data_IF_058874445515
#
_entry.id   IF_058874445515
#
_cell.length_a   1.000
_cell.length_b   1.000
_cell.length_c   1.000
_cell.angle_alpha   90.00
_cell.angle_beta   90.00
_cell.angle_gamma   90.00
#
_symmetry.space_group_name_H-M   'P 1'
#
loop_
_entity.id
_entity.type
_entity.pdbx_description
1 polymer ?
#
# COMPACT_ATOMS: atom_id res chain seq x y z
N UNK A 1 -81.85 -15.62 -9.78
CA UNK A 1 -80.61 -15.24 -10.01
C UNK A 1 -79.25 -15.46 -9.04
N UNK A 2 -79.66 -16.81 -8.27
CA UNK A 2 -78.45 -17.41 -7.12
C UNK A 2 -77.74 -18.48 -8.15
N UNK A 3 -77.72 -19.17 -9.79
CA UNK A 3 -77.38 -20.47 -10.04
C UNK A 3 -76.27 -19.93 -10.79
N UNK A 4 -75.77 -18.81 -11.37
CA UNK A 4 -74.84 -18.24 -11.90
C UNK A 4 -73.59 -17.66 -11.54
N UNK A 5 -73.58 -17.22 -10.51
CA UNK A 5 -72.57 -16.78 -9.29
C UNK A 5 -71.80 -17.89 -8.82
N UNK A 6 -71.82 -19.29 -8.76
CA UNK A 6 -71.18 -20.29 -8.01
C UNK A 6 -70.34 -20.70 -9.40
N UNK A 7 -70.52 -20.79 -10.44
CA UNK A 7 -70.26 -21.53 -11.68
C UNK A 7 -69.05 -20.54 -12.00
N UNK A 8 -69.29 -19.14 -11.75
CA UNK A 8 -68.09 -18.29 -12.53
C UNK A 8 -66.98 -18.25 -11.23
N UNK A 9 -67.42 -18.48 -10.25
CA UNK A 9 -65.94 -18.27 -9.00
C UNK A 9 -65.39 -19.70 -9.23
N UNK A 10 -66.05 -20.79 -9.71
CA UNK A 10 -65.27 -22.00 -9.77
C UNK A 10 -64.21 -21.94 -11.12
N UNK A 11 -64.95 -21.02 -12.09
CA UNK A 11 -64.24 -21.25 -13.10
C UNK A 11 -62.66 -20.32 -12.95
N UNK A 12 -63.02 -19.19 -12.23
CA UNK A 12 -61.94 -18.35 -12.13
C UNK A 12 -60.92 -18.51 -10.69
N UNK A 13 -61.18 -19.71 -10.45
CA UNK A 13 -60.64 -20.69 -8.86
C UNK A 13 -59.66 -21.37 -9.67
N UNK A 14 -60.22 -22.17 -10.79
CA UNK A 14 -59.62 -23.19 -11.72
C UNK A 14 -58.30 -22.50 -12.13
N UNK A 15 -58.72 -21.49 -13.22
CA UNK A 15 -57.44 -20.03 -14.03
C UNK A 15 -56.61 -19.87 -13.11
N UNK A 16 -56.94 -19.63 -11.95
CA UNK A 16 -56.02 -19.02 -10.58
C UNK A 16 -55.36 -20.28 -10.35
N UNK A 17 -55.62 -21.31 -9.86
CA UNK A 17 -54.80 -22.47 -9.57
C UNK A 17 -53.72 -22.78 -10.56
N UNK A 18 -54.50 -23.07 -11.59
CA UNK A 18 -53.76 -23.25 -13.25
C UNK A 18 -52.75 -22.18 -13.27
N UNK A 19 -52.62 -20.78 -13.04
CA UNK A 19 -51.46 -19.70 -13.31
C UNK A 19 -50.86 -19.86 -12.55
N UNK A 20 -51.23 -20.18 -10.89
CA UNK A 20 -50.24 -20.19 -9.75
C UNK A 20 -49.26 -21.07 -10.15
N UNK A 21 -49.70 -22.83 -10.68
CA UNK A 21 -48.99 -23.53 -10.93
C UNK A 21 -48.04 -23.43 -12.31
N UNK A 22 -48.50 -22.19 -13.24
CA UNK A 22 -47.49 -22.12 -14.32
C UNK A 22 -46.33 -21.38 -13.79
N UNK A 23 -46.53 -20.42 -13.07
CA UNK A 23 -45.59 -19.25 -12.03
C UNK A 23 -44.61 -20.05 -11.23
N UNK A 24 -45.18 -21.05 -10.37
CA UNK A 24 -44.26 -22.17 -9.75
C UNK A 24 -43.68 -23.19 -10.22
N UNK A 25 -43.62 -23.51 -11.46
CA UNK A 25 -42.81 -24.51 -12.53
C UNK A 25 -42.00 -22.93 -13.06
N UNK A 26 -42.38 -21.49 -13.81
CA UNK A 26 -41.18 -21.11 -14.33
C UNK A 26 -40.36 -20.12 -13.00
N UNK A 27 -40.48 -20.27 -12.06
CA UNK A 27 -39.56 -20.20 -10.61
C UNK A 27 -38.69 -20.92 -10.56
N UNK A 28 -39.09 -22.63 -10.61
CA UNK A 28 -37.98 -23.77 -10.46
C UNK A 28 -36.89 -23.36 -11.96
N UNK A 29 -37.43 -23.29 -12.92
CA UNK A 29 -36.77 -23.02 -14.18
C UNK A 29 -35.79 -22.14 -13.83
N UNK A 30 -36.12 -21.10 -13.28
CA UNK A 30 -35.12 -19.69 -13.01
C UNK A 30 -33.74 -19.75 -12.18
N UNK A 31 -34.59 -20.69 -11.25
CA UNK A 31 -33.63 -21.41 -9.96
C UNK A 31 -32.85 -22.34 -10.84
N UNK A 32 -33.40 -23.34 -11.29
CA UNK A 32 -32.05 -24.02 -11.99
C UNK A 32 -31.12 -23.55 -13.51
N UNK A 33 -31.64 -22.63 -13.98
CA UNK A 33 -31.02 -21.55 -14.21
C UNK A 33 -29.71 -20.75 -13.84
N UNK A 34 -30.32 -20.14 -12.51
CA UNK A 34 -29.37 -19.48 -11.84
C UNK A 34 -28.27 -20.47 -11.66
N UNK A 35 -28.41 -21.63 -11.00
CA UNK A 35 -27.69 -22.81 -10.56
C UNK A 35 -26.24 -22.77 -11.53
N UNK A 36 -27.38 -23.55 -12.81
CA UNK A 36 -26.10 -23.72 -13.83
C UNK A 36 -25.19 -22.70 -14.21
N UNK A 37 -25.51 -21.45 -14.07
CA UNK A 37 -24.74 -20.19 -14.51
C UNK A 37 -23.73 -19.80 -13.17
N UNK A 38 -23.86 -20.32 -11.76
CA UNK A 38 -23.08 -20.60 -10.78
C UNK A 38 -22.17 -21.52 -10.57
N UNK A 39 -22.56 -22.63 -11.52
CA UNK A 39 -21.64 -23.81 -11.85
C UNK A 39 -20.62 -23.27 -13.15
N UNK A 40 -20.79 -22.82 -14.14
CA UNK A 40 -20.57 -22.56 -15.28
C UNK A 40 -19.23 -21.46 -14.70
N UNK A 41 -19.75 -20.60 -13.45
CA UNK A 41 -18.83 -19.85 -12.85
C UNK A 41 -18.13 -19.86 -12.74
N UNK A 42 -18.09 -21.16 -11.61
CA UNK A 42 -17.48 -22.25 -10.88
C UNK A 42 -16.03 -23.11 -11.88
N UNK A 43 -16.63 -23.40 -12.55
CA UNK A 43 -16.22 -24.45 -13.77
C UNK A 43 -15.34 -23.39 -14.56
N UNK A 44 -15.40 -22.03 -14.87
CA UNK A 44 -14.80 -21.15 -15.91
C UNK A 44 -13.60 -20.88 -14.69
N UNK A 45 -14.02 -20.71 -13.61
CA UNK A 45 -12.88 -20.58 -12.36
C UNK A 45 -11.88 -21.45 -12.18
N UNK A 46 -12.02 -23.04 -12.30
CA UNK A 46 -11.38 -24.05 -12.20
C UNK A 46 -10.57 -23.97 -13.80
N UNK A 47 -10.97 -23.82 -14.98
CA UNK A 47 -10.80 -24.01 -16.16
C UNK A 47 -9.24 -22.35 -15.99
N UNK A 48 -9.51 -21.53 -16.00
CA UNK A 48 -8.63 -19.71 -15.23
C UNK A 48 -7.44 -20.68 -14.24
N UNK A 49 -7.63 -21.69 -13.48
CA UNK A 49 -6.87 -22.07 -12.62
C UNK A 49 -5.77 -23.09 -13.10
N UNK A 50 -6.86 -23.94 -13.93
CA UNK A 50 -6.04 -24.98 -14.47
C UNK A 50 -5.16 -24.45 -15.87
N UNK A 51 -5.23 -23.53 -16.68
CA UNK A 51 -4.58 -22.64 -17.05
C UNK A 51 -3.71 -22.23 -17.00
N UNK A 52 -3.62 -21.44 -15.68
CA UNK A 52 -2.66 -20.77 -14.65
C UNK A 52 -1.24 -22.02 -14.60
N UNK A 53 -1.97 -23.02 -13.86
CA UNK A 53 -1.23 -24.16 -13.97
C UNK A 53 0.05 -24.87 -15.36
N UNK A 54 -0.97 -24.94 -15.87
CA UNK A 54 -0.16 -25.55 -17.45
C UNK A 54 0.30 -24.58 -18.75
N UNK A 55 0.67 -23.52 -18.11
CA UNK A 55 1.12 -22.16 -19.24
C UNK A 55 2.40 -21.78 -17.89
N UNK A 56 3.79 -22.18 -18.32
CA UNK A 56 4.55 -21.46 -17.56
C UNK A 56 5.54 -20.78 -18.84
N UNK A 57 4.39 -19.93 -19.51
CA UNK A 57 4.99 -18.50 -20.50
C UNK A 57 4.42 -17.40 -19.42
N UNK A 58 5.19 -16.98 -18.26
CA UNK A 58 4.70 -15.73 -17.71
C UNK A 58 6.59 -15.46 -17.21
N UNK A 59 7.21 -14.61 -18.17
CA UNK A 59 8.11 -14.05 -18.29
C UNK A 59 7.86 -13.29 -16.87
N UNK A 60 8.82 -12.97 -15.75
CA UNK A 60 8.69 -11.93 -14.41
C UNK A 60 9.68 -10.79 -15.12
N UNK A 61 9.48 -9.43 -14.59
CA UNK A 61 9.63 -8.66 -15.15
C UNK A 61 11.34 -8.66 -14.87
N UNK A 62 11.63 -9.75 -14.02
CA UNK A 62 13.21 -9.37 -13.12
C UNK A 62 14.11 -10.65 -14.24
N UNK A 63 13.31 -11.27 -15.02
CA UNK A 63 14.11 -12.55 -16.07
C UNK A 63 14.90 -11.82 -17.02
N UNK A 64 14.31 -10.75 -17.46
CA UNK A 64 15.13 -9.91 -18.78
C UNK A 64 15.67 -8.70 -18.03
N UNK A 65 17.09 -8.21 -16.86
CA UNK A 65 17.49 -7.54 -17.08
C UNK A 65 18.27 -7.34 -17.98
N UNK A 66 19.06 -6.20 -17.92
CA UNK A 66 20.38 -5.37 -18.58
C UNK A 66 21.66 -5.78 -18.49
N UNK A 67 22.71 -5.69 -18.64
CA UNK A 67 23.73 -5.46 -18.78
C UNK A 67 24.55 -5.24 -17.21
N UNK A 68 24.24 -4.05 -16.52
CA UNK A 68 24.24 -3.70 -15.82
C UNK A 68 23.14 -3.48 -14.22
N UNK A 69 22.69 -4.20 -13.62
CA UNK A 69 21.59 -3.99 -12.73
C UNK A 69 22.35 -3.78 -11.13
N UNK A 70 21.44 -2.99 -10.39
CA UNK A 70 21.91 -2.43 -9.37
C UNK A 70 20.42 -2.23 -8.08
N UNK A 71 20.95 -3.11 -7.39
CA UNK A 71 19.74 -4.15 -6.50
C UNK A 71 19.63 -3.12 -5.27
N UNK A 72 18.99 -2.25 -4.60
CA UNK A 72 18.70 -1.21 -3.83
C UNK A 72 18.57 -2.10 -2.32
N UNK A 73 19.00 -2.25 -1.14
CA UNK A 73 18.83 -2.35 0.02
C UNK A 73 18.17 -3.61 0.04
N UNK A 74 19.38 -4.71 -0.29
CA UNK A 74 18.77 -5.98 -0.58
C UNK A 74 19.18 -6.43 1.08
N UNK A 75 18.31 -6.46 2.09
CA UNK A 75 18.76 -6.93 3.49
C UNK A 75 19.96 -7.80 3.75
N UNK A 76 19.33 -9.06 4.05
CA UNK A 76 20.55 -10.11 4.27
C UNK A 76 21.49 -10.70 2.89
N UNK A 77 21.65 -9.81 2.19
CA UNK A 77 21.51 -10.00 0.48
C UNK A 77 21.07 -11.71 0.11
N UNK A 78 20.27 -12.13 0.52
CA UNK A 78 20.15 -13.46 0.00
C UNK A 78 19.09 -13.46 -2.04
N UNK A 79 18.67 -12.04 -1.54
CA UNK A 79 17.84 -12.23 -3.21
C UNK A 79 19.06 -11.48 -4.19
N UNK A 80 19.93 -11.29 -3.73
CA UNK A 80 21.53 -10.77 -5.00
C UNK A 80 21.89 -11.75 -5.00
N UNK A 81 22.15 -12.64 -3.76
CA UNK A 81 23.05 -14.49 -4.29
C UNK A 81 21.67 -15.28 -4.86
N UNK A 82 20.37 -15.00 -4.33
CA UNK A 82 19.72 -15.45 -6.23
C UNK A 82 19.47 -15.28 -7.09
N UNK A 83 19.61 -13.87 -7.27
CA UNK A 83 20.13 -13.41 -8.38
C UNK A 83 20.56 -13.42 -9.79
N UNK A 84 22.19 -13.40 -8.71
CA UNK A 84 23.55 -13.94 -9.60
C UNK A 84 23.29 -15.12 -10.09
N UNK A 85 22.57 -15.91 -9.18
CA UNK A 85 22.57 -17.21 -9.69
C UNK A 85 21.61 -17.19 -11.05
N UNK A 86 21.06 -16.56 -11.55
CA UNK A 86 19.95 -16.58 -12.32
C UNK A 86 20.52 -15.72 -13.44
N UNK A 87 21.41 -15.27 -12.97
CA UNK A 87 21.85 -14.04 -14.19
C UNK A 87 23.64 -13.57 -14.23
N UNK A 88 23.94 -14.86 -14.66
CA UNK A 88 25.76 -15.35 -14.27
C UNK A 88 26.68 -13.87 -15.19
N UNK A 89 25.52 -13.49 -16.49
CA UNK A 89 26.11 -12.90 -17.40
C UNK A 89 26.05 -11.32 -17.27
N UNK A 90 24.97 -11.30 -16.19
CA UNK A 90 24.77 -9.06 -15.59
C UNK A 90 25.77 -9.06 -14.54
N UNK A 91 26.23 -8.06 -14.86
CA UNK A 91 27.18 -7.23 -13.69
C UNK A 91 25.95 -6.92 -13.07
N UNK A 92 26.32 -6.99 -11.60
CA UNK A 92 25.33 -6.98 -10.57
C UNK A 92 25.67 -6.45 -9.59
N UNK A 93 25.56 -5.32 -9.29
CA UNK A 93 25.56 -4.03 -7.79
C UNK A 93 24.78 -4.11 -6.99
N UNK A 94 24.95 -4.95 -5.63
CA UNK A 94 23.92 -5.42 -4.20
C UNK A 94 24.46 -4.22 -3.77
N UNK A 95 23.41 -2.93 -2.66
CA UNK A 95 23.63 -2.71 -2.20
C UNK A 95 22.88 -2.52 -0.59
N UNK A 96 23.70 -2.10 0.46
CA UNK A 96 22.75 -1.73 1.77
C UNK A 96 22.80 -0.50 2.24
N UNK A 97 21.95 -0.65 3.22
CA UNK A 97 21.82 0.93 3.92
C UNK A 97 23.02 1.28 4.92
N UNK A 98 23.31 0.22 5.20
CA UNK A 98 24.44 -0.36 7.11
C UNK A 98 25.54 0.22 6.04
N UNK A 99 26.21 0.26 7.37
CA UNK A 99 27.77 0.14 7.19
C UNK A 99 28.07 -0.91 7.41
N UNK A 100 29.38 -1.28 6.83
CA UNK A 100 29.64 -2.89 7.08
C UNK A 100 29.68 -3.23 8.44
N UNK A 101 30.29 -2.65 9.59
CA UNK A 101 30.36 -3.37 11.08
C UNK A 101 28.85 -3.41 11.29
N UNK A 102 27.80 -2.09 11.16
CA UNK A 102 25.99 -2.11 11.24
C UNK A 102 25.50 -3.16 10.37
N UNK A 103 26.14 -3.59 9.52
CA UNK A 103 25.99 -4.76 8.87
C UNK A 103 25.81 -6.24 9.46
N UNK A 104 26.95 -6.45 9.59
CA UNK A 104 27.06 -7.78 10.47
C UNK A 104 26.40 -8.42 11.82
N UNK A 105 26.46 -6.82 12.25
CA UNK A 105 25.59 -6.76 13.94
C UNK A 105 24.39 -7.33 13.47
N UNK A 106 23.73 -6.37 12.31
CA UNK A 106 22.02 -6.68 11.97
C UNK A 106 21.79 -8.00 11.20
N UNK A 107 22.67 -8.18 10.82
CA UNK A 107 22.61 -9.35 9.71
C UNK A 107 23.25 -10.40 9.49
N UNK A 108 23.65 -11.33 10.72
CA UNK A 108 24.38 -12.46 10.96
C UNK A 108 24.16 -13.63 10.09
N UNK A 109 23.22 -13.90 9.39
CA UNK A 109 23.18 -14.87 8.11
C UNK A 109 23.71 -14.37 6.67
N UNK A 110 23.91 -12.82 6.72
CA UNK A 110 24.28 -12.12 5.59
C UNK A 110 25.38 -12.57 4.83
N UNK A 111 26.61 -12.50 6.70
CA UNK A 111 28.28 -13.10 6.23
C UNK A 111 28.30 -14.31 5.16
N UNK A 112 27.43 -15.55 5.25
CA UNK A 112 27.85 -16.38 4.57
C UNK A 112 27.36 -15.93 3.45
N UNK A 113 26.34 -14.96 3.37
CA UNK A 113 25.89 -14.81 1.61
C UNK A 113 27.44 -13.95 0.97
N UNK A 114 27.73 -12.89 1.92
CA UNK A 114 28.68 -11.91 1.33
C UNK A 114 30.00 -13.00 1.19
N UNK A 115 30.04 -14.16 2.09
CA UNK A 115 31.66 -14.62 1.83
C UNK A 115 31.30 -15.66 -0.07
N UNK A 116 29.34 -15.75 -0.20
CA UNK A 116 29.38 -16.77 -1.01
C UNK A 116 29.32 -16.14 -2.65
N UNK A 117 28.93 -14.72 -2.03
CA UNK A 117 29.18 -13.58 -3.31
C UNK A 117 30.48 -13.68 -3.73
N UNK A 118 31.74 -12.93 -3.37
CA UNK A 118 33.01 -12.76 -3.36
C UNK A 118 33.31 -13.86 -3.51
N UNK A 119 33.37 -15.38 -3.42
CA UNK A 119 34.19 -16.20 -3.39
C UNK A 119 33.16 -16.99 -5.36
N UNK A 120 32.17 -16.51 -5.16
CA UNK A 120 31.54 -17.59 -6.53
C UNK A 120 31.01 -16.97 -7.68
N UNK A 121 31.01 -15.21 -7.48
CA UNK A 121 29.71 -14.83 -8.31
C UNK A 121 31.13 -13.09 -8.22
N UNK A 122 31.85 -13.38 -9.24
CA UNK A 122 33.40 -12.07 -9.54
C UNK A 122 32.78 -10.97 -10.41
N UNK A 123 30.93 -10.89 -11.07
CA UNK A 123 30.27 -10.04 -11.51
C UNK A 123 29.51 -9.31 -10.58
N UNK A 124 29.61 -9.76 -9.42
CA UNK A 124 28.96 -8.96 -8.21
C UNK A 124 29.84 -8.27 -7.38
N UNK A 125 28.85 -7.10 -6.82
CA UNK A 125 29.65 -5.91 -6.49
C UNK A 125 28.97 -5.42 -4.91
N UNK A 126 29.50 -5.30 -4.01
CA UNK A 126 28.45 -5.23 -2.87
C UNK A 126 29.27 -3.63 -2.37
N UNK A 127 27.63 -3.48 -1.89
CA UNK A 127 27.84 -1.61 -1.77
C UNK A 127 27.00 -0.89 -0.28
N UNK A 128 28.23 -0.59 0.59
CA UNK A 128 27.67 -0.54 2.21
C UNK A 128 27.31 1.22 2.12
N UNK A 129 26.47 1.50 2.75
CA UNK A 129 25.86 2.64 2.82
C UNK A 129 25.52 3.39 1.91
N UNK A 130 24.80 3.02 1.19
CA UNK A 130 23.74 3.45 0.35
C UNK A 130 22.69 3.94 0.57
N UNK A 131 22.29 5.46 0.63
CA UNK A 131 20.84 5.62 0.78
C UNK A 131 20.57 5.35 -0.28
N UNK A 132 18.65 4.97 -1.01
CA UNK A 132 18.37 5.02 -1.79
C UNK A 132 17.68 6.33 -2.47
N UNK A 133 17.50 7.20 -1.20
CA UNK A 133 17.06 8.39 -1.29
C UNK A 133 17.99 9.68 -2.18
N UNK A 134 18.89 9.39 -1.41
CA UNK A 134 20.37 10.24 -1.65
C UNK A 134 21.74 9.37 -2.43
N UNK A 135 21.42 8.61 -3.79
CA UNK A 135 22.03 8.31 -4.64
C UNK A 135 23.56 8.96 -5.31
N UNK A 136 24.61 8.56 -5.60
CA UNK A 136 25.74 9.44 -5.93
C UNK A 136 24.80 9.90 -7.31
N UNK A 137 25.76 11.55 -7.78
CA UNK A 137 25.31 11.88 -9.40
C UNK A 137 25.97 11.15 -10.17
N UNK A 138 27.35 10.91 -9.95
CA UNK A 138 28.21 9.91 -10.61
C UNK A 138 27.32 8.50 -11.58
N UNK A 139 26.82 8.30 -11.19
CA UNK A 139 26.56 6.87 -11.05
C UNK A 139 25.17 7.00 -12.96
N UNK A 140 24.93 8.25 -12.55
CA UNK A 140 24.31 8.77 -13.65
C UNK A 140 23.99 8.04 -14.93
N UNK A 141 23.29 7.46 -16.33
CA UNK A 141 23.33 6.59 -17.17
C UNK A 141 24.40 5.00 -16.66
N UNK A 142 24.89 4.74 -15.36
CA UNK A 142 25.52 3.52 -15.36
C UNK A 142 25.39 2.28 -15.42
N UNK A 143 23.79 2.37 -14.99
CA UNK A 143 22.79 1.33 -14.56
C UNK A 143 21.83 1.16 -15.90
N UNK A 144 20.98 -0.47 -16.66
CA UNK A 144 20.42 -0.06 -17.32
C UNK A 144 18.82 -0.44 -16.34
N UNK A 145 19.22 -1.08 -15.35
CA UNK A 145 17.97 -1.92 -14.44
C UNK A 145 18.29 -0.98 -12.64
N UNK A 146 17.05 -0.63 -12.45
CA UNK A 146 17.51 -0.39 -10.92
C UNK A 146 16.06 -1.80 -10.05
N UNK A 147 17.16 -2.35 -9.38
CA UNK A 147 15.37 -3.24 -8.24
C UNK A 147 15.45 -3.00 -6.78
N UNK A 148 14.61 -2.37 -6.50
CA UNK A 148 14.34 -1.93 -4.57
C UNK A 148 12.82 -3.13 -4.19
N UNK A 149 13.31 -4.20 -3.84
CA UNK A 149 12.27 -4.91 -3.42
C UNK A 149 12.15 -4.75 -1.48
N UNK A 150 10.42 -4.24 -1.23
CA UNK A 150 9.91 -4.27 -0.10
C UNK A 150 10.41 -3.23 0.10
N UNK A 151 10.86 -1.66 -0.58
CA UNK A 151 11.41 -0.90 0.68
C UNK A 151 10.27 -0.73 1.78
N UNK A 152 10.62 0.08 3.19
CA UNK A 152 10.22 0.32 3.91
C UNK A 152 10.93 0.85 4.91
N UNK A 153 10.60 1.81 5.96
CA UNK A 153 10.89 2.64 6.77
C UNK A 153 11.21 2.41 7.68
N UNK A 154 12.27 2.23 8.48
CA UNK A 154 12.85 1.98 10.10
C UNK A 154 11.23 1.76 10.98
N UNK A 155 11.58 1.27 12.05
CA UNK A 155 9.99 1.43 12.65
C UNK A 155 9.07 0.50 12.47
N UNK A 156 7.75 0.96 13.20
CA UNK A 156 6.21 0.78 12.92
C UNK A 156 6.27 1.06 12.01
N UNK A 157 4.78 0.58 10.85
CA UNK A 157 4.20 0.79 9.47
C UNK A 157 4.08 2.31 9.71
N UNK A 158 4.05 3.58 8.96
CA UNK A 158 3.65 4.48 9.29
C UNK A 158 3.35 4.93 7.52
N UNK A 159 2.39 4.95 7.48
CA UNK A 159 2.14 5.35 5.64
C UNK A 159 2.90 6.78 5.44
N UNK A 160 2.81 7.57 6.89
CA UNK A 160 3.16 8.76 5.39
C UNK A 160 4.55 9.05 5.45
N UNK A 161 5.39 8.43 6.51
CA UNK A 161 6.99 7.92 6.22
C UNK A 161 7.11 7.20 5.13
N UNK A 162 6.74 6.42 5.18
CA UNK A 162 6.55 5.16 3.38
C UNK A 162 6.46 6.17 2.26
N UNK A 163 5.25 7.24 2.01
CA UNK A 163 5.33 7.69 1.17
C UNK A 163 6.64 8.34 0.98
N UNK A 164 6.57 8.93 1.52
CA UNK A 164 7.99 10.42 1.68
C UNK A 164 9.23 9.07 1.17
N UNK A 165 9.52 8.25 1.44
CA UNK A 165 10.85 7.14 1.74
C UNK A 165 10.91 7.05 0.24
N UNK A 166 9.59 6.49 -0.33
CA UNK A 166 9.19 6.31 -1.75
C UNK A 166 9.41 7.45 -3.05
N UNK A 167 8.92 8.43 -2.43
CA UNK A 167 8.82 10.07 -3.45
C UNK A 167 10.57 10.76 -3.39
N UNK A 168 11.37 10.63 -2.39
CA UNK A 168 12.37 10.84 -2.01
C UNK A 168 13.33 9.83 -3.08
N UNK A 169 13.12 8.34 -2.77
CA UNK A 169 13.87 7.83 -3.81
C UNK A 169 13.36 7.97 -5.36
N UNK A 170 12.69 7.96 -5.60
CA UNK A 170 12.19 8.24 -7.10
C UNK A 170 12.65 9.45 -7.47
N UNK A 171 12.73 10.52 -7.16
CA UNK A 171 13.46 12.07 -7.07
C UNK A 171 14.93 11.07 -7.46
N UNK A 172 15.38 11.03 -6.59
CA UNK A 172 16.79 10.16 -6.78
C UNK A 172 17.11 9.48 -7.81
N UNK A 173 16.58 8.49 -7.61
CA UNK A 173 16.53 7.36 -9.34
C UNK A 173 16.12 8.13 -10.17
N UNK A 174 15.37 8.94 -10.19
CA UNK A 174 14.88 9.90 -11.60
C UNK A 174 16.17 10.59 -11.87
N UNK A 175 17.15 11.23 -10.69
CA UNK A 175 18.33 11.65 -11.29
C UNK A 175 19.23 11.00 -12.47
N UNK A 176 19.21 9.86 -11.74
CA UNK A 176 20.20 8.49 -12.98
C UNK A 176 19.61 7.86 -13.72
N UNK A 177 18.11 8.07 -13.91
CA UNK A 177 17.82 7.37 -14.93
C UNK A 177 17.91 8.22 -16.76
N UNK A 178 18.45 7.05 -17.18
CA UNK A 178 18.19 7.51 -18.67
C UNK A 178 17.21 7.75 -19.42
N UNK A 179 17.51 5.84 -19.41
CA UNK A 179 16.96 4.99 -20.62
C UNK A 179 16.75 3.49 -19.56
N UNK A 180 16.73 3.86 -18.04
CA UNK A 180 17.12 2.85 -17.38
C UNK A 180 15.73 2.35 -16.84
N UNK A 181 15.46 1.14 -16.76
CA UNK A 181 14.26 0.76 -15.90
C UNK A 181 14.29 0.78 -14.24
N UNK A 182 13.35 1.10 -13.60
CA UNK A 182 13.22 0.97 -12.09
C UNK A 182 12.05 0.31 -11.95
N UNK A 183 12.46 -1.06 -11.36
CA UNK A 183 11.68 -2.55 -10.65
C UNK A 183 11.65 -2.08 -9.32
N UNK A 184 10.37 -2.27 -9.26
CA UNK A 184 9.96 -2.13 -7.17
C UNK A 184 8.87 -3.43 -7.17
N UNK A 185 9.03 -4.00 -6.12
CA UNK A 185 8.14 -5.01 -5.67
C UNK A 185 7.69 -4.40 -4.56
N UNK A 186 6.39 -4.58 -4.38
CA UNK A 186 5.04 -4.23 -3.04
C UNK A 186 4.86 -5.23 -2.76
N UNK A 187 3.73 -5.75 -1.20
CA UNK A 187 3.02 -6.24 -0.82
C UNK A 187 1.87 -5.79 -1.57
N UNK A 188 0.57 -6.93 -1.95
CA UNK A 188 -0.62 -6.85 -2.50
C UNK A 188 -1.17 -5.36 -1.91
N UNK A 189 -1.55 -5.23 -2.99
CA UNK A 189 -2.65 -3.68 -2.47
C UNK A 189 -1.88 -2.27 -2.11
N UNK A 190 -0.92 -2.44 -2.41
CA UNK A 190 0.52 -1.37 -1.52
C UNK A 190 0.57 -0.25 -3.22
N UNK A 191 0.70 -1.27 -4.17
CA UNK A 191 0.56 -0.73 -5.48
C UNK A 191 -0.87 0.20 -5.82
N UNK A 192 -1.57 0.06 -5.20
CA UNK A 192 -3.05 1.39 -5.47
C UNK A 192 -3.67 0.48 -6.89
N UNK A 193 -3.02 -0.72 -7.36
CA UNK A 193 -3.63 -1.30 -8.37
C UNK A 193 -4.36 -2.60 -8.28
N UNK A 194 -5.46 -2.89 -9.12
CA UNK A 194 -6.57 -3.76 -8.88
C UNK A 194 -5.43 -5.30 -8.95
N UNK A 195 -4.83 -6.53 -7.48
CA UNK A 195 -4.32 -7.18 -8.23
C UNK A 195 -4.89 -8.18 -9.16
N UNK A 196 -6.08 -8.91 -8.89
CA UNK A 196 -6.88 -9.32 -10.00
C UNK A 196 -6.46 -9.10 -12.08
N UNK A 197 -6.35 -8.05 -12.02
CA UNK A 197 -5.84 -7.18 -13.16
C UNK A 197 -4.36 -7.52 -13.64
N UNK A 198 -3.31 -7.43 -12.85
CA UNK A 198 -2.09 -7.50 -12.67
C UNK A 198 -1.91 -9.19 -13.10
N UNK A 199 -2.87 -9.95 -12.56
CA UNK A 199 -2.41 -11.36 -12.85
C UNK A 199 -2.81 -11.54 -14.36
N UNK A 200 -3.50 -10.96 -14.86
CA UNK A 200 -4.01 -11.17 -16.27
C UNK A 200 -3.55 -10.44 -17.03
N UNK A 201 -2.19 -9.35 -16.75
CA UNK A 201 -1.58 -8.64 -17.79
C UNK A 201 -2.19 -7.11 -18.16
N UNK A 202 -3.62 -6.81 -17.39
CA UNK A 202 -4.37 -6.05 -17.75
C UNK A 202 -4.73 -4.66 -16.46
N UNK A 203 -3.60 -4.77 -16.17
CA UNK A 203 -3.47 -4.00 -14.85
C UNK A 203 -4.44 -2.62 -14.62
N UNK A 204 -5.14 -1.78 -15.90
CA UNK A 204 -6.30 -0.88 -15.94
C UNK A 204 -7.81 -1.64 -16.22
N UNK A 205 -8.28 -1.44 -15.59
CA UNK A 205 -10.00 -1.39 -15.98
C UNK A 205 -10.12 -0.73 -16.67
N UNK A 206 -10.76 -1.29 -17.96
CA UNK A 206 -11.28 -0.23 -18.97
C UNK A 206 -12.60 0.99 -18.02
N UNK A 207 -12.83 2.25 -18.44
CA UNK A 207 -14.22 2.66 -18.07
C UNK A 207 -14.28 2.60 -16.89
N UNK A 208 -13.82 2.48 -15.79
CA UNK A 208 -13.62 2.16 -14.52
C UNK A 208 -13.14 2.87 -14.11
N UNK A 209 -13.57 4.34 -12.83
CA UNK A 209 -12.62 4.96 -11.75
C UNK A 209 -11.69 4.13 -11.04
N UNK A 210 -10.52 4.78 -10.71
CA UNK A 210 -10.03 4.16 -9.44
C UNK A 210 -10.24 3.92 -8.29
N UNK A 211 -10.50 2.76 -7.88
CA UNK A 211 -10.75 2.60 -6.48
C UNK A 211 -9.24 2.59 -5.43
N UNK A 212 -9.57 3.95 -4.33
CA UNK A 212 -8.40 4.39 -4.04
C UNK A 212 -9.11 3.48 -2.73
N UNK A 213 -8.52 2.71 -1.73
CA UNK A 213 -8.37 2.31 -0.79
C UNK A 213 -7.86 3.40 0.35
N UNK A 214 -8.31 3.77 0.98
CA UNK A 214 -7.87 4.81 2.67
C UNK A 214 -6.44 4.30 2.46
N UNK A 215 -5.73 3.11 2.58
CA UNK A 215 -4.80 3.12 3.49
C UNK A 215 -3.46 2.66 2.17
N UNK A 216 -3.47 2.82 1.17
CA UNK A 216 -2.92 2.14 -0.57
C UNK A 216 -2.23 3.91 -0.66
N UNK A 217 -0.91 3.76 -0.20
CA UNK A 217 -0.36 4.76 -0.87
C UNK A 217 0.26 5.07 -2.12
N UNK A 218 -0.65 4.39 -3.09
CA UNK A 218 -0.49 4.53 -4.74
C UNK A 218 0.27 5.41 -5.23
N UNK A 219 1.50 4.41 -5.25
CA UNK A 219 2.97 4.26 -5.77
C UNK A 219 2.82 4.76 -7.19
N UNK A 220 1.76 4.47 -7.91
CA UNK A 220 1.79 5.37 -9.27
C UNK A 220 1.67 6.88 -9.10
N UNK A 221 0.86 7.28 -8.35
CA UNK A 221 0.65 9.17 -8.35
C UNK A 221 2.35 9.47 -7.92
N UNK A 222 2.92 8.73 -7.35
CA UNK A 222 3.78 8.99 -6.65
C UNK A 222 5.06 9.08 -7.78
N UNK A 223 4.81 7.84 -8.67
CA UNK A 223 5.70 7.79 -9.84
C UNK A 223 5.51 8.62 -10.75
N UNK A 224 4.09 9.33 -10.96
CA UNK A 224 4.11 10.28 -11.96
C UNK A 224 4.41 11.72 -11.46
N UNK A 225 4.19 12.05 -10.23
CA UNK A 225 4.97 13.34 -9.91
C UNK A 225 6.25 13.61 -10.11
N UNK A 226 7.26 11.87 -9.75
CA UNK A 226 8.89 12.01 -10.37
C UNK A 226 8.76 12.07 -12.18
N UNK A 227 8.40 12.15 -12.60
CA UNK A 227 7.89 11.78 -14.11
C UNK A 227 8.05 10.55 -14.46
N UNK A 228 7.83 9.42 -13.94
CA UNK A 228 7.78 8.40 -14.11
C UNK A 228 6.70 7.51 -14.71
N UNK A 229 6.40 6.70 -15.84
CA UNK A 229 5.55 6.02 -16.07
C UNK A 229 5.92 4.46 -15.97
N UNK A 230 4.17 3.85 -15.46
CA UNK A 230 4.41 2.20 -15.28
C UNK A 230 4.24 1.71 -16.37
N UNK A 231 5.49 0.83 -16.84
CA UNK A 231 5.92 0.03 -18.03
C UNK A 231 5.31 -1.27 -17.76
N UNK A 232 5.24 -2.27 -16.92
CA UNK A 232 4.83 -3.49 -16.55
C UNK A 232 4.27 -3.77 -15.32
N UNK A 233 3.50 -4.06 -15.09
CA UNK A 233 3.28 -4.96 -13.95
C UNK A 233 2.83 -6.37 -13.59
N UNK A 234 3.87 -7.50 -12.91
CA UNK A 234 3.65 -8.51 -13.00
C UNK A 234 3.55 -9.09 -11.41
N UNK A 235 3.25 -10.51 -10.54
CA UNK A 235 3.22 -10.97 -10.18
C UNK A 235 4.53 -11.25 -9.53
N UNK A 236 5.43 -10.80 -8.33
CA UNK A 236 6.88 -11.34 -7.45
C UNK A 236 6.52 -13.05 -7.50
N UNK A 237 7.22 -13.90 -8.04
CA UNK A 237 7.64 -15.43 -7.37
C UNK A 237 8.79 -15.57 -6.81
N UNK A 238 8.38 -15.29 -5.13
CA UNK A 238 9.87 -15.82 -4.98
C UNK A 238 10.20 -17.22 -4.91
N UNK A 239 9.21 -17.96 -5.72
CA UNK A 239 10.20 -19.23 -5.90
C UNK A 239 11.24 -19.40 -7.24
N UNK A 240 10.74 -18.41 -8.14
CA UNK A 240 12.01 -18.73 -9.16
C UNK A 240 13.26 -17.69 -8.16
N UNK A 241 13.42 -17.51 -7.19
CA UNK A 241 14.80 -17.37 -6.83
C UNK A 241 15.42 -17.83 -5.17
N UNK A 242 15.42 -19.15 -5.62
CA UNK A 242 16.01 -20.00 -4.15
C UNK A 242 17.77 -19.70 -4.06
N UNK A 243 17.68 -18.90 -3.13
CA UNK A 243 17.71 -18.92 -1.93
C UNK A 243 16.64 -17.80 -0.79
N UNK A 244 16.46 -17.09 -1.51
CA UNK A 244 15.70 -15.85 -1.39
C UNK A 244 14.74 -15.67 -0.12
N UNK A 245 15.13 -15.09 1.22
CA UNK A 245 14.53 -14.71 2.37
C UNK A 245 14.37 -13.13 2.27
N UNK A 246 13.08 -12.82 2.50
CA UNK A 246 12.89 -11.62 2.95
C UNK A 246 13.00 -11.44 4.23
N UNK A 247 13.74 -9.99 4.42
CA UNK A 247 14.23 -9.73 5.88
C UNK A 247 14.04 -7.80 5.99
N UNK A 248 13.61 -7.37 7.07
CA UNK A 248 13.70 -6.46 7.65
C UNK A 248 12.17 -6.06 8.26
N UNK A 249 11.68 -7.13 8.63
CA UNK A 249 10.71 -6.84 9.54
C UNK A 249 11.11 -6.48 10.76
N UNK A 250 10.26 -4.78 10.95
CA UNK A 250 10.99 -4.10 12.02
C UNK A 250 12.90 -3.77 12.09
N UNK A 251 13.25 -3.66 11.42
CA UNK A 251 14.22 -3.64 11.21
C UNK A 251 15.48 -4.41 11.75
N UNK A 252 14.86 -5.71 11.62
CA UNK A 252 15.47 -7.19 11.87
C UNK A 252 15.80 -8.22 10.38
N UNK A 253 16.46 -9.22 11.07
CA UNK A 253 16.56 -9.73 10.38
C UNK A 253 15.37 -10.64 9.89
N UNK A 254 14.43 -10.74 10.40
CA UNK A 254 13.05 -11.63 10.40
C UNK A 254 12.25 -10.80 8.93
N UNK A 255 11.47 -12.30 8.39
CA UNK A 255 11.32 -12.28 7.10
C UNK A 255 9.50 -11.51 7.73
N UNK A 256 9.28 -10.67 6.81
CA UNK A 256 7.37 -10.39 6.62
C UNK A 256 6.98 -11.55 6.10
N UNK A 257 5.55 -11.19 6.32
CA UNK A 257 4.39 -12.55 5.55
C UNK A 257 4.65 -12.27 4.46
N UNK A 258 5.16 -12.60 3.21
CA UNK A 258 4.74 -11.96 1.49
C UNK A 258 3.78 -13.04 0.61
N UNK A 259 3.85 -14.12 1.62
CA UNK A 259 3.42 -15.27 0.85
C UNK A 259 2.21 -15.66 -0.06
N UNK A 260 1.26 -13.93 -0.34
CA UNK A 260 0.17 -14.13 -0.79
C UNK A 260 0.32 -12.90 -1.52
N UNK A 261 0.29 -12.69 -3.17
CA UNK A 261 0.41 -11.97 -3.97
C UNK A 261 1.09 -10.44 -4.40
N UNK A 262 2.47 -11.06 -3.58
CA UNK A 262 3.11 -9.49 -3.97
C UNK A 262 3.41 -8.89 -5.78
N UNK A 263 3.64 -7.29 -6.26
CA UNK A 263 3.60 -7.53 -6.98
C UNK A 263 4.78 -6.31 -7.39
N UNK A 264 5.44 -6.83 -8.62
CA UNK A 264 6.95 -5.84 -9.61
C UNK A 264 5.75 -5.31 -10.04
N UNK A 265 6.50 -3.94 -10.08
CA UNK A 265 6.32 -2.85 -10.62
C UNK A 265 7.79 -2.33 -11.64
N UNK A 266 7.21 -1.99 -12.58
CA UNK A 266 8.60 -1.90 -13.49
C UNK A 266 8.19 -0.26 -13.85
N UNK A 267 8.62 0.72 -13.87
CA UNK A 267 8.81 2.08 -13.99
C UNK A 267 9.76 2.36 -15.07
N UNK A 268 9.36 3.51 -15.91
CA UNK A 268 10.51 3.71 -16.62
C UNK A 268 10.31 5.78 -17.02
N UNK A 269 11.28 6.37 -17.37
CA UNK A 269 11.18 7.49 -17.10
C UNK A 269 10.52 7.97 -17.95
N UNK A 270 9.38 9.42 -17.95
CA UNK A 270 8.62 9.65 -18.82
C UNK A 270 9.14 11.45 -19.31
N UNK A 271 9.17 11.54 -20.66
CA UNK A 271 9.65 13.20 -21.38
C UNK A 271 8.76 13.72 -20.56
N UNK A 272 9.30 14.87 -20.68
CA UNK A 272 7.77 16.08 -19.77
C UNK A 272 7.18 16.40 -20.89
N UNK A 273 6.08 15.73 -21.00
CA UNK A 273 4.73 16.73 -21.75
C UNK A 273 3.98 17.63 -21.36
N UNK A 274 4.23 18.48 -22.63
CA UNK A 274 3.46 19.86 -22.37
C UNK A 274 2.34 19.98 -23.25
N UNK A 275 1.89 19.37 -24.62
CA UNK A 275 1.17 18.99 -25.54
C UNK A 275 0.41 18.35 -25.54
N UNK A 276 -0.83 18.07 -26.00
CA UNK A 276 -2.21 16.92 -26.48
C UNK A 276 -1.37 16.24 -27.04
N UNK A 277 -0.60 16.66 -28.43
CA UNK A 277 -0.28 16.01 -29.49
C UNK A 277 0.95 15.19 -28.92
N UNK A 278 2.04 15.48 -28.15
CA UNK A 278 2.55 14.95 -27.66
C UNK A 278 2.34 13.54 -26.93
N UNK A 279 1.46 14.14 -25.67
CA UNK A 279 0.75 12.86 -25.04
C UNK A 279 0.29 11.88 -25.84
N UNK A 280 -0.74 12.15 -26.94
CA UNK A 280 -1.05 11.27 -28.02
C UNK A 280 -0.55 10.44 -28.61
N UNK A 281 1.02 10.88 -29.30
CA UNK A 281 2.46 10.16 -29.95
C UNK A 281 2.80 9.32 -28.99
N UNK A 282 2.93 9.94 -27.69
CA UNK A 282 4.07 9.05 -26.93
C UNK A 282 2.97 7.90 -26.69
N UNK A 283 1.78 8.22 -26.04
CA UNK A 283 0.88 7.11 -25.75
C UNK A 283 0.35 5.78 -26.79
N UNK A 284 0.95 6.25 -28.05
CA UNK A 284 0.12 5.49 -29.27
C UNK A 284 1.84 4.81 -29.10
N UNK A 285 2.60 5.18 -28.88
CA UNK A 285 4.43 4.67 -28.91
C UNK A 285 4.44 3.55 -27.81
N UNK A 286 4.08 4.15 -26.48
CA UNK A 286 4.51 3.02 -25.19
C UNK A 286 3.02 1.93 -25.29
N UNK A 287 1.87 2.64 -25.09
CA UNK A 287 0.35 1.98 -24.65
C UNK A 287 0.30 0.96 -25.72
N UNK A 288 0.17 -0.53 -25.26
CA UNK A 288 -0.47 -1.66 -26.41
C UNK A 288 -1.90 -1.51 -26.86
N UNK A 289 -2.59 -0.42 -25.55
CA UNK A 289 -3.96 -0.16 -26.05
C UNK A 289 -4.15 1.17 -25.58
N UNK A 290 -4.76 1.96 -27.28
CA UNK A 290 -4.81 3.08 -27.35
C UNK A 290 -5.77 3.88 -26.32
N UNK A 291 -5.52 5.28 -25.85
CA UNK A 291 -6.98 5.96 -25.44
C UNK A 291 -7.67 5.65 -24.46
N UNK A 292 -6.46 4.79 -23.21
CA UNK A 292 -7.03 4.40 -22.25
C UNK A 292 -5.85 4.77 -20.76
N UNK A 293 -4.49 4.93 -20.93
CA UNK A 293 -3.94 5.43 -20.60
C UNK A 293 -4.53 6.48 -19.56
N UNK A 294 -4.83 7.56 -19.92
CA UNK A 294 -4.89 8.58 -19.53
C UNK A 294 -6.71 8.81 -18.32
N UNK A 295 -7.60 7.68 -18.97
CA UNK A 295 -8.77 8.23 -19.02
C UNK A 295 -8.66 8.60 -17.21
N UNK A 296 -8.21 7.77 -16.39
CA UNK A 296 -8.73 8.23 -15.30
C UNK A 296 -7.54 8.11 -14.33
N UNK A 297 -5.96 8.16 -14.49
CA UNK A 297 -4.85 8.17 -13.14
C UNK A 297 -3.94 9.34 -14.30
N UNK A 298 -3.10 9.89 -13.30
CA UNK A 298 -2.13 10.64 -13.59
C UNK A 298 -0.94 9.53 -14.33
N UNK A 299 -0.39 10.02 -15.76
CA UNK A 299 0.74 9.07 -15.61
C UNK A 299 1.55 10.30 -16.40
N UNK A 300 1.80 11.39 -16.36
CA UNK A 300 2.60 12.60 -15.98
C UNK A 300 2.26 13.43 -14.40
N UNK A 301 3.80 14.04 -14.83
CA UNK A 301 3.68 14.93 -13.88
C UNK A 301 2.60 16.39 -14.06
N UNK A 302 1.76 16.65 -15.23
CA UNK A 302 0.89 17.56 -15.53
C UNK A 302 0.00 16.89 -16.52
N UNK A 303 -0.78 15.39 -16.36
CA UNK A 303 -1.38 14.89 -16.76
C UNK A 303 -2.77 15.59 -16.91
N UNK A 304 -3.15 16.17 -17.75
CA UNK A 304 -4.29 16.72 -18.38
C UNK A 304 -6.12 16.24 -18.52
N UNK A 305 -5.29 14.79 -18.19
CA UNK A 305 -6.22 14.37 -18.79
C UNK A 305 -7.72 14.36 -18.24
N UNK A 306 -7.42 14.51 -16.90
CA UNK A 306 -8.79 14.85 -16.13
C UNK A 306 -9.37 15.85 -16.37
N UNK A 307 -9.10 16.76 -17.05
CA UNK A 307 -10.06 17.74 -17.91
C UNK A 307 -10.80 17.51 -19.34
N UNK A 308 -10.07 16.39 -19.88
CA UNK A 308 -10.52 16.04 -21.31
C UNK A 308 -11.53 14.76 -21.30
N UNK A 309 -12.57 15.55 -20.93
CA UNK A 309 -13.63 14.20 -21.26
C UNK A 309 -14.16 14.70 -22.67
N UNK A 310 -13.99 14.30 -23.68
CA UNK A 310 -14.46 14.11 -24.79
C UNK A 310 -16.11 14.40 -25.04
N UNK A 311 -16.64 15.51 -25.15
CA UNK A 311 -17.86 15.70 -25.11
C UNK A 311 -19.23 14.72 -25.37
N UNK A 312 -18.38 14.42 -27.01
CA UNK A 312 -19.48 13.61 -27.78
C UNK A 312 -20.07 12.51 -27.49
N UNK A 313 -18.51 11.37 -26.77
CA UNK A 313 -18.51 10.35 -26.24
C UNK A 313 -19.30 10.29 -24.32
N UNK A 314 -19.05 11.54 -23.86
CA UNK A 314 -19.56 11.24 -22.94
C UNK A 314 -21.42 11.11 -23.69
N UNK A 315 -21.68 12.06 -23.69
CA UNK A 315 -23.17 11.95 -24.60
C UNK A 315 -23.62 10.91 -25.41
N UNK A 316 -22.35 9.71 -25.75
CA UNK A 316 -23.21 8.52 -26.13
C UNK A 316 -23.10 7.57 -25.42
N UNK A 317 -22.09 7.94 -23.91
CA UNK A 317 -22.42 7.05 -22.89
C UNK A 317 -23.73 7.18 -21.85
N UNK A 318 -24.21 8.33 -21.78
CA UNK A 318 -25.39 9.12 -21.26
C UNK A 318 -26.41 8.29 -22.16
N UNK A 319 -26.60 8.43 -23.70
CA UNK A 319 -27.21 7.83 -24.67
C UNK A 319 -27.67 6.20 -24.54
N UNK A 320 -26.50 5.60 -24.05
CA UNK A 320 -26.74 4.65 -23.76
C UNK A 320 -27.47 3.76 -22.13
N UNK A 321 -28.20 4.48 -21.86
CA UNK A 321 -29.25 4.67 -20.96
C UNK A 321 -30.40 5.23 -20.59
N UNK A 322 -31.25 5.66 -22.26
CA UNK A 322 -32.69 6.03 -22.21
C UNK A 322 -33.24 4.27 -22.05
N UNK A 323 -33.29 3.63 -20.88
CA UNK A 323 -34.61 3.26 -20.04
C UNK A 323 -35.36 4.13 -19.19
N UNK A 324 -35.99 4.09 -19.54
CA UNK A 324 -37.45 5.63 -19.07
C UNK A 324 -37.70 5.21 -17.70
N UNK A 325 -37.13 6.92 -17.01
CA UNK A 325 -37.46 7.12 -16.07
C UNK A 325 -38.82 7.10 -14.81
N UNK A 326 -39.93 6.36 -15.83
CA UNK A 326 -41.11 5.84 -14.91
C UNK A 326 -40.52 4.45 -14.11
N UNK A 327 -40.04 3.62 -14.35
CA UNK A 327 -39.92 2.33 -13.83
C UNK A 327 -39.22 2.25 -12.39
N UNK A 328 -37.79 2.90 -12.59
CA UNK A 328 -37.20 2.65 -11.04
C UNK A 328 -37.52 3.91 -9.99
N UNK A 329 -38.91 4.23 -9.77
CA UNK A 329 -39.53 5.01 -8.81
C UNK A 329 -40.41 4.00 -7.61
N UNK A 330 -40.50 2.33 -8.12
CA UNK A 330 -41.03 1.37 -7.94
C UNK A 330 -40.05 0.50 -7.18
N UNK A 331 -39.12 0.39 -7.09
CA UNK A 331 -37.90 -0.01 -6.99
C UNK A 331 -37.06 0.29 -5.65
N UNK A 332 -37.32 2.09 -5.89
CA UNK A 332 -36.14 2.80 -4.87
C UNK A 332 -37.32 2.78 -3.41
N UNK A 333 -38.47 2.46 -3.14
CA UNK A 333 -39.04 2.72 -1.44
C UNK A 333 -38.47 1.53 -0.79
N UNK A 334 -38.06 0.56 -1.15
CA UNK A 334 -37.35 -0.74 -0.19
C UNK A 334 -36.06 -0.91 0.58
N UNK A 335 -35.28 0.55 -0.20
CA UNK A 335 -33.43 0.12 -0.13
C UNK A 335 -33.62 1.90 0.72
N UNK A 336 -33.99 2.20 2.24
CA UNK A 336 -33.63 3.02 2.95
C UNK A 336 -33.28 2.55 4.60
N UNK A 337 -32.50 2.42 4.83
CA UNK A 337 -31.90 1.79 6.29
C UNK A 337 -30.10 2.78 6.30
N UNK A 338 -29.67 3.40 6.98
CA UNK A 338 -28.61 3.88 7.02
C UNK A 338 -27.54 2.62 7.48
N UNK A 339 -27.03 2.27 7.22
CA UNK A 339 -25.11 1.73 7.61
C UNK A 339 -24.49 2.43 8.32
N UNK A 340 -23.83 2.43 9.50
CA UNK A 340 -22.97 2.79 10.46
C UNK A 340 -21.67 1.94 9.98
N UNK A 341 -20.50 2.71 9.97
CA UNK A 341 -19.45 2.08 9.25
C UNK A 341 -18.59 1.40 10.34
N UNK A 342 -18.95 0.07 10.23
CA UNK A 342 -17.75 -0.99 11.34
C UNK A 342 -16.17 -1.01 10.79
N UNK A 343 -15.38 -0.44 11.65
CA UNK A 343 -14.17 -0.48 11.42
C UNK A 343 -13.71 -2.08 11.25
N UNK A 344 -14.02 -2.67 10.11
CA UNK A 344 -12.85 -3.95 10.13
C UNK A 344 -11.35 -3.44 10.33
N UNK A 345 -10.60 -4.10 11.51
CA UNK A 345 -9.37 -4.03 11.59
C UNK A 345 -9.18 -5.59 11.05
N UNK A 346 -8.12 -5.47 9.88
CA UNK A 346 -7.78 -6.99 9.06
C UNK A 346 -7.13 -7.40 10.37
N UNK A 347 -7.04 -8.49 10.92
CA UNK A 347 -6.37 -9.38 12.02
C UNK A 347 -5.91 -10.30 10.90
N UNK A 348 -4.70 -10.48 10.82
CA UNK A 348 -3.99 -11.41 9.78
C UNK A 348 -3.28 -12.95 10.65
N UNK A 349 -3.73 -12.94 11.98
CA UNK A 349 -3.34 -14.43 12.35
C UNK A 349 -4.88 -15.12 12.65
N UNK A 350 -5.95 -15.16 12.21
CA UNK A 350 -6.72 -15.97 13.28
C UNK A 350 -7.30 -17.10 12.31
N UNK A 351 -7.43 -18.73 12.59
CA UNK A 351 -7.31 -19.94 12.04
C UNK A 351 -8.88 -20.35 11.71
N UNK A 352 -9.09 -20.59 10.64
CA UNK A 352 -9.94 -21.70 10.03
C UNK A 352 -11.07 -22.36 11.03
N UNK A 353 -12.14 -21.94 10.91
CA UNK A 353 -13.62 -22.96 10.46
C UNK A 353 -15.02 -22.47 10.34
N UNK A 354 -15.46 -23.46 9.78
CA UNK A 354 -16.95 -22.75 9.37
C UNK A 354 -18.00 -22.82 9.87
N UNK A 355 -19.08 -22.03 9.03
CA UNK A 355 -20.49 -21.88 9.10
C UNK A 355 -21.02 -22.46 11.06
N UNK A 356 -21.99 -21.70 11.72
CA UNK A 356 -23.43 -22.01 11.66
C UNK A 356 -23.63 -20.65 12.98
N UNK A 357 -25.18 -20.21 12.24
CA UNK A 357 -26.00 -19.64 12.84
C UNK A 357 -26.46 -19.54 14.49
N UNK A 358 -25.85 -20.01 14.79
CA UNK A 358 -26.83 -20.24 16.48
C UNK A 358 -25.49 -19.36 17.27
N UNK A 359 -24.42 -20.06 17.08
CA UNK A 359 -23.38 -19.07 17.56
C UNK A 359 -23.24 -17.56 17.17
N UNK A 360 -23.74 -16.55 16.48
CA UNK A 360 -24.08 -15.99 16.37
C UNK A 360 -24.69 -14.80 17.47
N UNK A 361 -25.89 -15.56 17.87
CA UNK A 361 -26.67 -15.14 18.29
C UNK A 361 -25.98 -14.93 20.38
N UNK A 362 -25.57 -16.34 20.54
CA UNK A 362 -24.48 -16.23 21.63
C UNK A 362 -23.54 -15.59 21.75
N UNK A 363 -22.59 -15.07 20.91
CA UNK A 363 -22.09 -14.48 20.35
C UNK A 363 -22.18 -12.88 20.70
N UNK A 364 -23.45 -12.22 19.86
CA UNK A 364 -24.00 -11.27 20.57
C UNK A 364 -24.67 -11.10 21.88
N UNK A 365 -25.32 -12.01 22.35
CA UNK A 365 -25.17 -12.30 23.94
C UNK A 365 -24.27 -12.26 24.61
N UNK A 366 -22.82 -12.45 24.09
CA UNK A 366 -21.80 -12.48 25.05
C UNK A 366 -21.13 -11.09 24.06
N UNK A 367 -21.41 -10.40 23.22
CA UNK A 367 -21.03 -9.12 23.34
C UNK A 367 -21.48 -8.09 24.19
N UNK A 368 -23.02 -8.16 24.33
CA UNK A 368 -23.65 -7.37 24.63
C UNK A 368 -22.63 -7.13 26.48
N UNK A 369 -23.07 -8.76 26.76
CA UNK A 369 -22.55 -8.95 28.17
C UNK A 369 -20.90 -8.12 28.56
N UNK A 370 -20.21 -8.48 27.24
CA UNK A 370 -18.83 -7.52 27.32
C UNK A 370 -18.85 -6.25 26.77
N UNK A 371 -19.56 -5.30 26.22
CA UNK A 371 -20.20 -4.46 26.15
C UNK A 371 -20.79 -4.05 27.85
N UNK A 372 -21.31 -4.70 28.37
CA UNK A 372 -21.68 -4.22 29.55
C UNK A 372 -20.40 -3.84 30.97
N UNK A 373 -19.87 -5.06 30.68
CA UNK A 373 -18.43 -5.17 30.96
C UNK A 373 -17.24 -4.46 31.36
N UNK A 374 -17.34 -3.82 29.64
CA UNK A 374 -16.41 -2.82 29.47
C UNK A 374 -16.76 -1.41 29.96
N UNK A 375 -17.92 -0.91 29.78
CA UNK A 375 -18.40 0.02 30.42
C UNK A 375 -18.56 0.18 32.02
N UNK A 376 -18.49 -0.72 32.55
CA UNK A 376 -18.07 -0.71 33.83
C UNK A 376 -16.79 -1.15 34.43
N UNK A 377 -15.83 -1.16 33.40
CA UNK A 377 -14.60 -0.95 34.09
C UNK A 377 -13.63 0.63 33.39
N UNK A 378 -13.78 1.33 34.75
CA UNK A 378 -13.16 2.45 34.33
C UNK A 378 -11.80 2.03 34.02
N UNK A 379 -10.95 2.41 32.68
CA UNK A 379 -9.91 1.95 31.93
C UNK A 379 -8.93 2.98 33.20
N UNK A 380 -7.92 2.32 33.26
CA UNK A 380 -7.01 2.82 33.79
C UNK A 380 -6.24 3.32 33.03
N UNK A 381 -6.10 4.70 32.63
CA UNK A 381 -5.61 5.50 31.63
C UNK A 381 -4.20 5.37 31.97
N UNK A 382 -3.42 4.43 31.06
CA UNK A 382 -1.69 4.24 31.05
C UNK A 382 -1.46 6.15 30.97
N UNK A 383 -0.51 6.54 31.62
CA UNK A 383 0.49 7.17 31.63
C UNK A 383 1.84 6.98 31.30
N UNK A 384 2.98 7.78 30.59
CA UNK A 384 4.10 7.96 30.28
C UNK A 384 4.34 9.06 31.13
N UNK A 385 5.49 9.31 31.68
CA UNK A 385 6.01 10.16 32.18
C UNK A 385 7.66 10.36 31.27
N UNK A 386 7.74 11.06 30.38
CA UNK A 386 9.44 11.25 29.59
C UNK A 386 9.97 12.57 30.09
N UNK A 387 11.59 12.38 29.71
CA UNK A 387 12.31 12.99 30.21
C UNK A 387 12.76 13.45 28.79
N UNK A 388 12.83 14.41 27.97
CA UNK A 388 13.32 15.55 26.95
C UNK A 388 14.51 16.12 26.65
N UNK A 389 15.58 16.41 26.31
CA UNK A 389 16.89 17.29 26.32
C UNK A 389 16.56 17.39 24.81
N UNK A 390 16.03 19.01 25.09
CA UNK A 390 16.07 20.24 24.22
C UNK A 390 17.34 20.83 23.92
N UNK A 391 18.52 20.21 22.56
CA UNK A 391 19.35 21.07 22.21
C UNK A 391 19.41 22.38 21.66
N UNK A 392 20.01 23.65 21.95
CA UNK A 392 20.40 24.67 21.35
C UNK A 392 21.16 24.60 20.32
N UNK A 393 20.92 25.45 19.30
CA UNK A 393 22.12 25.63 18.12
C UNK A 393 23.46 26.63 19.10
N UNK A 394 23.61 27.47 19.83
CA UNK A 394 24.56 28.03 20.17
C UNK A 394 24.52 28.15 21.56
N UNK A 395 25.64 28.81 22.32
CA UNK A 395 25.82 29.01 24.17
C UNK A 395 24.91 30.91 23.74
N UNK A 396 24.77 31.83 22.68
CA UNK A 396 23.87 32.50 22.62
C UNK A 396 22.46 32.68 22.90
N UNK A 397 21.71 31.44 22.27
CA UNK A 397 20.41 31.45 22.93
C UNK A 397 19.95 31.68 23.87
N UNK A 398 18.83 32.19 24.08
CA UNK A 398 17.77 32.89 25.48
C UNK A 398 16.96 31.70 25.69
N UNK A 399 17.37 30.54 26.90
CA UNK A 399 17.36 28.92 27.34
C UNK A 399 15.65 29.45 28.16
N UNK A 400 15.47 30.96 28.39
CA UNK A 400 14.12 31.00 29.00
C UNK A 400 13.09 31.58 28.09
N UNK A 401 13.37 31.80 27.06
CA UNK A 401 12.07 32.07 25.72
C UNK A 401 12.09 30.60 25.37
N UNK A 402 13.30 30.25 25.12
CA UNK A 402 12.84 28.31 24.60
C UNK A 402 12.01 27.63 25.30
N UNK A 403 12.16 27.60 26.87
CA UNK A 403 11.34 26.89 27.75
C UNK A 403 9.71 27.59 27.36
N UNK A 404 9.73 28.63 27.66
CA UNK A 404 8.21 29.62 27.65
C UNK A 404 7.94 29.03 26.13
N UNK A 405 8.59 28.42 24.71
CA UNK A 405 7.88 28.33 23.37
C UNK A 405 7.73 26.75 23.55
N UNK A 406 8.74 25.94 24.01
CA UNK A 406 8.15 24.48 25.00
C UNK A 406 7.04 24.58 25.24
N UNK A 407 6.67 25.02 26.30
CA UNK A 407 5.35 25.07 27.35
C UNK A 407 4.39 25.60 26.56
N UNK A 408 3.99 26.65 25.43
CA UNK A 408 2.76 26.61 24.83
C UNK A 408 2.15 25.91 24.20
N UNK A 409 3.27 24.93 23.63
CA UNK A 409 2.43 23.48 23.03
C UNK A 409 1.64 23.00 24.24
N UNK A 410 0.04 23.55 23.32
CA UNK A 410 -1.14 22.46 24.11
C UNK A 410 -1.26 21.42 23.51
N UNK A 411 -1.63 20.28 23.88
CA UNK A 411 -2.58 18.99 23.50
C UNK A 411 -3.19 18.24 24.54
N UNK A 412 -4.33 17.61 23.92
CA UNK A 412 -5.48 16.73 24.86
C UNK A 412 -4.50 15.88 25.53
N UNK A 413 -4.18 16.03 26.77
CA UNK A 413 -3.57 14.89 27.36
C UNK A 413 -1.96 14.94 27.65
N UNK A 414 -1.18 16.16 27.00
CA UNK A 414 -0.08 16.15 27.63
C UNK A 414 -0.28 17.36 28.72
N UNK A 415 0.85 17.07 29.75
CA UNK A 415 1.16 17.91 30.98
C UNK A 415 2.29 17.88 31.28
N UNK A 416 2.49 19.38 30.77
CA UNK A 416 4.06 19.65 30.91
C UNK A 416 4.62 19.70 32.66
N UNK A 417 5.89 19.27 32.97
CA UNK A 417 6.67 18.98 34.48
C UNK A 417 7.66 19.97 34.60
N UNK A 418 8.56 19.86 35.12
CA UNK A 418 9.55 20.66 35.76
C UNK A 418 10.70 20.56 34.57
N UNK A 419 11.74 21.73 34.59
CA UNK A 419 12.45 21.74 33.41
C UNK A 419 13.74 22.33 34.19
N UNK A 420 15.07 21.78 34.06
CA UNK A 420 16.44 21.78 34.59
C UNK A 420 17.10 21.97 33.71
N UNK A 421 18.21 22.54 33.70
CA UNK A 421 19.37 23.32 32.66
C UNK A 421 20.42 22.27 32.98
N UNK A 422 21.29 21.42 32.01
CA UNK A 422 22.13 20.47 32.65
C UNK A 422 22.95 21.04 31.87
N UNK A 423 24.73 21.43 32.21
CA UNK A 423 25.72 22.04 31.37
C UNK A 423 26.76 20.80 30.43
N UNK A 424 26.62 21.00 29.11
CA UNK A 424 27.08 19.20 28.87
C UNK A 424 29.06 19.98 28.37
N UNK A 425 29.13 20.94 27.42
CA UNK A 425 30.01 21.60 27.31
C UNK A 425 30.24 22.75 26.75
N UNK A 426 31.99 24.05 26.52
CA UNK A 426 31.89 24.50 26.09
C UNK A 426 30.46 25.90 26.14
N UNK A 427 30.23 25.87 27.35
CA UNK A 427 29.34 27.00 27.09
C UNK A 427 27.55 26.67 27.14
N UNK A 428 27.28 25.60 26.18
CA UNK A 428 26.29 25.39 26.09
C UNK A 428 25.54 24.49 27.33
N UNK A 429 24.39 24.63 27.39
CA UNK A 429 23.64 24.09 28.13
C UNK A 429 22.48 23.80 27.67
N UNK A 430 21.97 22.31 27.82
CA UNK A 430 20.90 21.81 27.50
C UNK A 430 19.61 21.56 28.87
N UNK A 431 18.25 21.76 27.61
CA UNK A 431 16.82 21.87 28.67
C UNK A 431 16.43 20.49 28.59
N UNK A 432 16.85 20.36 29.64
CA UNK A 432 16.09 19.04 30.47
C UNK A 432 14.91 18.91 30.88
N UNK A 433 13.47 18.88 29.97
CA UNK A 433 12.17 18.74 30.32
C UNK A 433 11.44 17.70 30.67
N UNK A 434 11.03 17.65 31.78
CA UNK A 434 9.84 16.42 31.90
C UNK A 434 7.91 16.59 31.35
N UNK A 435 7.69 15.86 30.59
CA UNK A 435 6.01 15.83 29.97
C UNK A 435 5.67 14.09 30.26
N UNK A 436 4.03 14.45 31.13
CA UNK A 436 3.58 12.87 31.04
C UNK A 436 2.42 13.28 30.38
N UNK A 437 2.24 12.48 29.60
CA UNK A 437 1.59 12.07 28.33
C UNK A 437 0.64 10.62 29.14
N UNK A 438 -0.37 11.14 28.00
CA UNK A 438 -1.60 10.01 27.73
C UNK A 438 -1.23 9.21 26.25
N UNK A 439 -0.94 7.87 26.95
CA UNK A 439 -0.20 7.14 25.53
C UNK A 439 -1.47 6.52 24.04
N UNK A 440 -2.59 6.62 24.65
CA UNK A 440 -3.55 6.38 23.39
C UNK A 440 -3.91 7.53 22.92
N UNK A 441 -3.33 9.36 23.57
CA UNK A 441 -4.17 10.61 22.72
C UNK A 441 -2.16 11.14 22.22
N UNK A 442 -1.78 11.07 22.75
CA UNK A 442 -0.52 11.50 22.72
C UNK A 442 0.86 10.95 22.19
N UNK A 443 1.31 10.92 20.78
CA UNK A 443 2.55 10.35 20.41
C UNK A 443 3.65 10.56 20.52
N UNK A 444 4.43 10.42 21.13
CA UNK A 444 5.95 10.77 21.79
C UNK A 444 6.97 11.34 20.73
N UNK A 445 6.49 10.59 19.27
CA UNK A 445 7.21 11.31 17.89
C UNK A 445 6.42 12.42 17.63
N UNK A 446 5.31 12.58 17.60
CA UNK A 446 4.26 13.91 17.39
C UNK A 446 4.60 14.91 17.98
N UNK A 447 4.80 14.51 19.17
CA UNK A 447 5.37 15.33 20.03
C UNK A 447 6.93 16.20 19.54
N UNK A 448 7.86 15.34 19.17
CA UNK A 448 9.18 15.68 19.40
C UNK A 448 9.14 16.46 17.77
N UNK A 449 8.70 15.88 16.75
CA UNK A 449 8.40 16.83 15.78
C UNK A 449 7.20 18.37 15.77
N UNK A 450 6.34 18.58 16.67
CA UNK A 450 6.04 19.41 17.09
C UNK A 450 7.11 20.99 17.18
N UNK A 451 8.04 20.50 18.17
CA UNK A 451 8.48 21.04 19.29
C UNK A 451 9.90 21.43 18.29
N UNK A 452 10.53 20.68 17.18
CA UNK A 452 11.00 20.40 16.29
C UNK A 452 10.68 22.04 15.02
N UNK A 453 9.67 21.86 14.90
CA UNK A 453 9.33 22.29 13.73
C UNK A 453 9.25 23.88 14.25
N UNK A 454 7.97 23.93 15.35
CA UNK A 454 7.40 25.20 16.17
C UNK A 454 8.70 26.37 16.63
N UNK A 455 9.64 25.49 17.03
CA UNK A 455 11.16 25.75 17.52
C UNK A 455 12.22 26.02 16.97
N UNK A 456 12.18 25.79 15.60
CA UNK A 456 13.13 25.17 14.93
C UNK A 456 14.21 26.44 14.97
N UNK A 457 14.00 27.73 14.73
CA UNK A 457 15.15 28.89 14.93
C UNK A 457 15.65 28.80 16.28
N UNK A 458 15.73 28.04 17.29
CA UNK A 458 16.04 27.89 18.63
C UNK A 458 16.46 26.52 19.37
N UNK A 459 15.84 25.46 18.30
CA UNK A 459 16.19 23.61 19.22
C UNK A 459 17.03 23.28 17.68
N UNK A 460 18.38 22.80 17.74
CA UNK A 460 18.73 21.89 16.98
C UNK A 460 18.28 20.35 16.99
N UNK A 461 18.24 19.71 18.18
CA UNK A 461 17.63 18.19 18.04
C UNK A 461 16.48 18.53 19.32
N UNK A 462 15.93 17.36 19.42
CA UNK A 462 15.17 17.08 20.46
C UNK A 462 15.06 15.49 21.18
N UNK A 463 16.12 14.61 22.30
CA UNK A 463 16.37 13.44 22.41
C UNK A 463 15.71 13.18 23.88
N UNK A 464 15.43 11.73 23.29
CA UNK A 464 15.09 11.15 24.76
C UNK A 464 15.82 10.62 25.89
N UNK A 465 15.75 11.32 26.89
CA UNK A 465 16.34 10.95 27.78
C UNK A 465 16.58 9.24 28.48
N UNK A 466 14.85 9.65 29.42
CA UNK A 466 14.05 8.33 29.91
C UNK A 466 12.82 8.56 29.74
N UNK A 467 12.33 6.71 29.19
CA UNK A 467 10.79 7.12 29.81
C UNK A 467 10.47 6.22 30.15
N UNK A 468 9.47 6.52 31.64
CA UNK A 468 9.06 5.40 32.64
C UNK A 468 7.29 5.76 32.39
N UNK A 469 6.92 4.49 32.34
CA UNK A 469 5.09 4.93 32.50
C UNK A 469 4.66 4.66 34.13
N UNK A 470 3.91 4.77 34.02
CA UNK A 470 3.09 5.59 35.29
C UNK A 470 1.58 5.08 35.48
#
# INVERSE_FOLDING_TARGET
MFFVGSFLEDLVGDALAKLTGEVVALKKVSDEMRDEIQKLREDFQKILNYAHQSRPCMSSALERVGSRTLILGDGNLSFSLAFARLHPETEIYTSVFESYPEYITKYPSGEKNIIELQTNHSHVHILFSIDACLLPEHWTGFYDDIIWNFPHHCGKTNLRKSRRLIQKAFASIGRLLLFSRFHITLAKGQSGLDHSSILFRRYFKYRRLPEHKSDSWNIIYIAAEEYFILQEASIFQPELFPPYISSGYHNSERSFNDKIGSETLTFVKSPVVTTVKELTEYENKIFRIKRIAHEWRPFFHRDLSIIYLNPEKATELERGREISLPALIKESSEIQKPLEVSKEDFDLFGSSDEEDAEKERIKQERLKAYAEKKAKKAVCIAKSSIILDVKPWDDTTDMQEMEKLVRRIEKDGLVWGGAKLIPLAYGIKVLQIICIVEDEKVSVDDLIEQITEEVSDHVQSVDIVAFNKI
#
